data_IF_271465894452
#
_entry.id   IF_271465894452
#
_cell.length_a   1.000
_cell.length_b   1.000
_cell.length_c   1.000
_cell.angle_alpha   90.00
_cell.angle_beta   90.00
_cell.angle_gamma   90.00
#
_symmetry.space_group_name_H-M   'P 1'
#
loop_
_entity.id
_entity.type
_entity.pdbx_description
1 polymer ?
#
# COMPACT_ATOMS: atom_id res chain seq x y z
N UNK A 1 9.82 4.06 -4.28
CA UNK A 1 8.76 4.28 -3.64
C UNK A 1 9.00 3.02 -2.65
N UNK A 2 9.82 3.68 -1.45
CA UNK A 2 10.51 2.67 -0.52
C UNK A 2 9.33 2.39 0.82
N UNK A 3 8.55 1.22 0.80
CA UNK A 3 7.97 1.17 1.89
C UNK A 3 8.57 0.93 2.80
N UNK A 4 9.12 1.50 4.13
CA UNK A 4 9.25 0.86 4.95
C UNK A 4 8.74 0.05 5.86
N UNK A 5 8.86 -1.13 6.91
CA UNK A 5 8.53 -1.71 7.52
C UNK A 5 8.06 -0.97 8.99
N UNK A 6 6.99 -1.30 9.34
CA UNK A 6 6.49 -0.60 10.74
C UNK A 6 6.09 -1.59 11.49
N UNK A 7 5.65 -0.89 13.15
CA UNK A 7 4.84 -1.76 13.99
C UNK A 7 3.98 -1.18 13.91
N UNK A 8 2.13 -1.47 13.99
CA UNK A 8 1.39 -0.96 14.18
C UNK A 8 0.82 -0.09 15.49
N UNK A 9 0.77 1.10 16.12
CA UNK A 9 0.65 1.42 17.60
C UNK A 9 -1.37 1.16 17.80
N UNK A 10 -1.65 1.25 17.11
CA UNK A 10 -3.13 1.51 16.68
C UNK A 10 -4.15 0.26 15.61
N UNK A 11 -5.02 -0.17 16.25
CA UNK A 11 -6.08 -0.51 15.33
C UNK A 11 -7.02 0.35 14.20
N UNK A 12 -6.52 -0.15 13.29
CA UNK A 12 -7.38 0.52 11.93
C UNK A 12 -7.97 -0.22 11.09
N UNK A 13 -8.87 0.47 10.30
CA UNK A 13 -9.44 -0.62 8.79
C UNK A 13 -8.44 0.33 8.10
N UNK A 14 -9.01 0.17 6.65
CA UNK A 14 -8.73 0.79 5.55
C UNK A 14 -7.98 2.36 5.91
N UNK A 15 -6.67 2.39 5.51
CA UNK A 15 -5.63 3.58 6.12
C UNK A 15 -4.78 3.93 5.15
N UNK A 16 -4.42 5.30 4.67
CA UNK A 16 -3.93 5.71 3.75
C UNK A 16 -2.16 5.93 4.25
N UNK A 17 -1.66 4.83 3.65
CA UNK A 17 -0.44 4.77 4.60
C UNK A 17 0.59 6.36 4.13
N UNK A 18 0.49 6.96 2.73
CA UNK A 18 0.75 7.83 1.77
C UNK A 18 -0.04 8.82 1.19
N UNK A 19 0.29 10.76 1.50
CA UNK A 19 -0.52 11.22 0.50
C UNK A 19 0.61 12.04 -0.16
N UNK A 20 0.84 11.32 -1.37
CA UNK A 20 1.75 12.08 -2.18
C UNK A 20 1.37 13.07 -2.88
N UNK A 21 1.29 14.06 -2.74
CA UNK A 21 0.84 15.20 -3.01
C UNK A 21 1.66 15.87 -4.80
N UNK A 22 2.55 15.43 -4.69
CA UNK A 22 3.67 16.53 -5.54
C UNK A 22 4.06 14.88 -6.58
N UNK A 23 3.54 13.70 -6.45
CA UNK A 23 4.31 12.42 -7.02
C UNK A 23 3.27 12.54 -8.38
N UNK A 24 3.50 11.02 -8.60
CA UNK A 24 2.75 10.27 -10.20
C UNK A 24 1.52 9.89 -9.65
N UNK A 25 0.49 10.72 -10.27
CA UNK A 25 -0.28 9.95 -10.08
C UNK A 25 -1.52 9.11 -11.79
N UNK A 26 -1.65 7.87 -11.41
CA UNK A 26 -2.15 7.19 -12.33
C UNK A 26 -3.47 7.44 -12.09
N UNK A 27 -3.82 7.56 -14.16
CA UNK A 27 -5.41 7.57 -14.72
C UNK A 27 -6.38 7.24 -13.70
N UNK A 28 -6.44 5.86 -13.33
CA UNK A 28 -7.03 5.32 -12.66
C UNK A 28 -6.92 4.67 -11.18
N UNK A 29 -7.34 4.15 -10.71
CA UNK A 29 -6.81 3.17 -9.46
C UNK A 29 -6.30 1.67 -9.98
N UNK A 30 -5.33 1.96 -9.39
CA UNK A 30 -4.22 0.28 -9.57
C UNK A 30 -4.42 -0.54 -8.35
N UNK A 31 -4.52 -1.76 -8.19
CA UNK A 31 -4.08 -2.81 -6.97
C UNK A 31 -2.56 -3.08 -7.36
N UNK A 32 -2.50 -2.79 -5.69
CA UNK A 32 -0.78 -3.33 -5.75
C UNK A 32 -0.37 -4.48 -5.67
N UNK A 33 -1.41 -5.41 -5.14
CA UNK A 33 -1.40 -7.12 -4.89
C UNK A 33 -0.80 -6.62 -3.63
N UNK A 34 -0.15 -7.70 -3.37
CA UNK A 34 -0.09 -7.80 -1.90
C UNK A 34 1.89 -7.43 -1.69
N UNK A 35 1.92 -5.99 -0.75
CA UNK A 35 3.13 -5.12 -0.78
C UNK A 35 3.94 -5.32 0.76
N UNK A 36 3.11 -6.43 1.73
CA UNK A 36 3.91 -5.91 2.84
C UNK A 36 3.43 -7.87 3.69
N UNK A 37 4.05 -8.17 4.50
CA UNK A 37 3.68 -9.50 5.37
C UNK A 37 3.25 -8.76 6.60
N UNK A 38 2.81 -9.79 7.65
CA UNK A 38 2.29 -9.25 8.85
C UNK A 38 3.04 -10.49 9.45
N UNK A 39 4.09 -9.70 10.48
CA UNK A 39 4.93 -11.15 11.12
C UNK A 39 4.08 -11.53 11.92
N UNK A 40 4.40 -12.89 12.29
CA UNK A 40 3.51 -14.02 12.80
C UNK A 40 1.72 -14.17 12.43
N UNK A 41 2.11 -14.02 11.03
CA UNK A 41 0.24 -13.89 10.54
C UNK A 41 0.49 -14.67 9.42
N UNK A 42 -0.52 -15.91 8.58
CA UNK A 42 -0.77 -16.70 7.84
C UNK A 42 -0.85 -15.46 6.33
N UNK A 43 -0.85 -14.36 6.49
CA UNK A 43 -1.31 -13.49 5.62
C UNK A 43 -0.44 -12.25 5.29
N UNK A 44 -0.76 -11.27 4.04
CA UNK A 44 -0.28 -10.18 3.92
C UNK A 44 -0.99 -9.35 3.38
N UNK A 45 -0.70 -7.71 3.09
CA UNK A 45 -1.03 -6.66 3.27
C UNK A 45 -1.32 -6.14 1.67
N UNK A 46 -2.72 -6.37 1.72
CA UNK A 46 -2.53 -5.41 -0.10
C UNK A 46 -2.65 -3.82 -0.01
N UNK A 47 -2.45 -3.35 -0.99
CA UNK A 47 -2.33 -2.04 -1.08
C UNK A 47 -3.09 -1.16 -2.42
N UNK A 48 -3.71 -0.59 -2.68
CA UNK A 48 -4.33 0.40 -3.82
C UNK A 48 -3.71 1.87 -4.22
N UNK A 49 -2.78 1.82 -5.58
CA UNK A 49 -2.82 3.32 -5.59
C UNK A 49 -3.60 3.76 -6.56
N UNK A 50 -4.16 4.98 -5.64
CA UNK A 50 -5.48 6.01 -6.04
C UNK A 50 -5.11 7.34 -6.97
N UNK A 51 -6.17 7.89 -7.64
CA UNK A 51 -5.84 8.63 -8.79
C UNK A 51 -5.07 9.91 -8.20
N UNK A 52 -5.24 10.09 -6.88
CA UNK A 52 -4.93 11.25 -5.85
C UNK A 52 -3.43 10.83 -5.98
N UNK A 53 -2.68 10.27 -6.35
CA UNK A 53 -1.36 9.59 -6.22
C UNK A 53 -1.39 9.18 -4.50
N UNK A 54 -1.98 8.86 -3.77
CA UNK A 54 -2.08 8.28 -2.32
C UNK A 54 -2.19 6.79 -2.57
N UNK A 55 -1.95 6.25 -1.53
CA UNK A 55 -1.46 4.53 -1.36
C UNK A 55 -2.22 3.81 -0.13
N UNK A 56 -3.04 3.20 -0.22
CA UNK A 56 -3.85 3.07 1.11
C UNK A 56 -3.38 1.79 1.35
N UNK A 57 -3.71 0.92 1.97
CA UNK A 57 -3.26 -0.26 2.57
C UNK A 57 -4.71 -0.40 2.91
N UNK A 58 -5.21 -1.95 2.43
CA UNK A 58 -6.18 -2.70 2.08
C UNK A 58 -6.79 -3.46 3.57
N UNK A 59 -8.01 -3.65 4.33
CA UNK A 59 -7.80 -4.52 5.46
C UNK A 59 -7.95 -4.25 6.76
N UNK A 60 -6.83 -3.27 7.00
CA UNK A 60 -6.52 -2.37 7.91
C UNK A 60 -5.41 -3.35 8.63
N UNK A 61 -4.87 -2.76 9.66
CA UNK A 61 -4.07 -3.30 10.86
C UNK A 61 -4.55 -3.63 12.07
N UNK A 62 -4.12 -4.43 12.71
CA UNK A 62 -4.20 -4.51 13.82
C UNK A 62 -3.23 -4.03 14.83
N UNK A 63 -3.47 -3.04 15.93
CA UNK A 63 -2.06 -2.87 17.58
C UNK A 63 -1.31 -3.65 17.34
N UNK A 64 -0.08 -3.74 17.46
CA UNK A 64 1.26 -4.33 17.75
C UNK A 64 1.66 -5.16 16.49
N UNK A 65 1.00 -5.28 15.59
CA UNK A 65 0.99 -5.58 14.08
C UNK A 65 2.51 -5.72 13.40
N UNK A 66 3.53 -6.42 13.57
CA UNK A 66 4.52 -5.89 12.65
C UNK A 66 4.44 -6.17 11.07
N UNK A 67 4.40 -5.16 10.69
CA UNK A 67 3.92 -4.97 9.14
C UNK A 67 5.34 -4.48 8.46
N UNK A 68 5.61 -5.70 7.41
CA UNK A 68 7.16 -6.30 6.75
C UNK A 68 7.00 -5.93 5.59
N UNK A 69 7.42 -4.49 4.63
CA UNK A 69 7.13 -3.84 3.53
C UNK A 69 8.60 -4.71 2.75
N UNK A 70 7.79 -5.16 1.77
CA UNK A 70 9.14 -5.49 0.76
C UNK A 70 8.96 -4.59 -0.99
N UNK A 71 10.23 -4.21 -1.26
CA UNK A 71 10.36 -4.00 -2.54
C UNK A 71 9.59 -4.75 -3.83
N UNK A 72 8.49 -4.30 -4.80
CA UNK A 72 8.53 -4.94 -5.70
C UNK A 72 8.72 -4.03 -7.04
N UNK A 73 9.10 -4.60 -8.37
CA UNK A 73 8.38 -4.31 -9.66
C UNK A 73 7.07 -4.37 -9.80
N UNK A 74 5.93 -4.07 -10.15
CA UNK A 74 5.11 -4.00 -10.96
C UNK A 74 4.82 -3.54 -12.38
N UNK A 75 4.44 -4.07 -13.21
CA UNK A 75 3.77 -4.16 -14.76
C UNK A 75 2.91 -2.27 -14.41
N UNK A 76 2.84 -1.71 -14.98
CA UNK A 76 1.75 -0.50 -15.42
C UNK A 76 0.81 -1.37 -15.96
N UNK A 77 -0.58 -1.50 -15.61
CA UNK A 77 -1.54 -1.94 -16.28
C UNK A 77 -2.21 -1.45 -17.37
N UNK A 78 -2.57 -2.43 -18.63
CA UNK A 78 -3.19 -1.52 -20.03
C UNK A 78 -3.92 -0.66 -19.73
N UNK A 79 -3.93 0.34 -20.60
CA UNK A 79 -4.85 1.71 -20.43
C UNK A 79 -4.72 2.61 -19.07
N UNK A 80 -3.60 2.11 -18.28
CA UNK A 80 -3.22 3.08 -17.15
C UNK A 80 -2.15 4.55 -17.72
N UNK A 81 -2.71 5.73 -17.84
CA UNK A 81 -1.50 6.45 -17.99
C UNK A 81 -1.23 7.52 -16.86
N UNK A 82 -0.22 8.27 -16.44
CA UNK A 82 0.58 8.46 -15.51
C UNK A 82 0.45 10.69 -15.79
N UNK A 83 0.48 11.20 -15.04
CA UNK A 83 0.48 12.97 -14.88
C UNK A 83 1.77 13.20 -13.88
#
# INVERSE_FOLDING_TARGET
MDLSSFQSTVTVGNFTVWLFEAGVKPSKKISLGCVANVNGAAYGKQANWNTDGSVTIIGGVGSSNLVQCFPRIISVPDGVEFA
#
